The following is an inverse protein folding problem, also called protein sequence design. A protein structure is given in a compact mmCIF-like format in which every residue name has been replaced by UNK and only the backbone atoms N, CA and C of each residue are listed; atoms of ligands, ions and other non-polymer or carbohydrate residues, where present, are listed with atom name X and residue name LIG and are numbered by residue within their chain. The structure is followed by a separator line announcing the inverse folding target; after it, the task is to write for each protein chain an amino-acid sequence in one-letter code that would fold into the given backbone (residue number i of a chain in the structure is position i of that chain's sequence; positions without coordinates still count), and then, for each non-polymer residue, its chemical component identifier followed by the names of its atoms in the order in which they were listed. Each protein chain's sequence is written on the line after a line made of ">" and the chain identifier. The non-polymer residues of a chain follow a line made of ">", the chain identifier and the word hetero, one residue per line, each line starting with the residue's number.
data_IF_370435097533
#
_entry.id   IF_370435097533
#
_cell.length_a   1.000
_cell.length_b   1.000
_cell.length_c   1.000
_cell.angle_alpha   90.00
_cell.angle_beta   90.00
_cell.angle_gamma   90.00
#
_symmetry.space_group_name_H-M   'P 1'
#
loop_
_entity.id
_entity.type
_entity.pdbx_description
1 polymer ?
#
# COMPACT_ATOMS: atom_id res chain seq x y z
N UNK A 1 -19.08 -41.26 -1.96
CA UNK A 1 -18.68 -40.42 -2.44
C UNK A 1 -18.67 -39.56 -2.96
N UNK A 2 -18.97 -37.91 -2.43
CA UNK A 2 -18.93 -36.76 -3.07
C UNK A 2 -17.90 -36.04 -4.07
N UNK A 3 -17.92 -36.36 -5.27
CA UNK A 3 -16.82 -35.47 -5.91
C UNK A 3 -16.74 -33.98 -5.63
N UNK A 4 -15.88 -33.69 -5.28
CA UNK A 4 -15.43 -32.62 -4.86
C UNK A 4 -15.35 -31.69 -6.80
N UNK A 5 -15.83 -30.56 -6.64
CA UNK A 5 -15.65 -30.00 -8.01
C UNK A 5 -14.28 -29.87 -7.99
N UNK A 6 -13.65 -29.80 -9.16
CA UNK A 6 -12.51 -30.29 -9.66
C UNK A 6 -12.21 -28.85 -9.69
N UNK A 7 -10.58 -28.52 -8.87
CA UNK A 7 -9.86 -27.46 -8.87
C UNK A 7 -8.95 -27.38 -9.99
N UNK A 8 -8.86 -26.30 -10.82
CA UNK A 8 -7.86 -26.77 -12.00
C UNK A 8 -7.06 -27.05 -11.84
N UNK A 9 -5.85 -27.83 -12.07
CA UNK A 9 -4.83 -28.60 -12.07
C UNK A 9 -3.46 -27.89 -11.61
N UNK A 10 -3.93 -26.32 -12.25
CA UNK A 10 -2.54 -25.19 -11.92
C UNK A 10 -3.37 -23.90 -10.92
N UNK A 11 -3.10 -24.07 -9.92
CA UNK A 11 -3.46 -22.56 -8.78
C UNK A 11 -2.37 -21.61 -8.96
N UNK A 12 -2.66 -20.41 -9.38
CA UNK A 12 -1.32 -19.41 -9.25
C UNK A 12 -2.25 -17.86 -8.63
N UNK A 13 -1.33 -17.63 -7.03
CA UNK A 13 -1.72 -16.80 -6.46
C UNK A 13 -0.74 -15.99 -6.85
N UNK A 14 -0.39 -14.81 -7.71
CA UNK A 14 0.21 -13.27 -7.52
C UNK A 14 0.36 -12.34 -7.13
N UNK A 15 1.15 -11.20 -7.11
CA UNK A 15 0.84 -10.14 -7.08
C UNK A 15 1.87 -9.14 -6.11
N UNK A 16 1.82 -7.87 -6.42
CA UNK A 16 2.57 -7.10 -5.52
C UNK A 16 2.35 -7.10 -4.15
N UNK A 17 1.44 -7.45 -3.47
CA UNK A 17 1.27 -7.60 -1.97
C UNK A 17 1.31 -8.95 -1.74
N UNK A 18 2.80 -9.51 -0.91
CA UNK A 18 3.22 -10.41 -0.53
C UNK A 18 2.13 -11.04 0.60
N UNK A 19 1.89 -10.31 1.25
CA UNK A 19 1.13 -10.92 2.54
C UNK A 19 -0.07 -11.43 1.88
N UNK A 20 -0.89 -10.35 1.34
CA UNK A 20 -1.60 -10.86 0.60
C UNK A 20 -1.78 -12.56 -0.45
N UNK A 21 -1.02 -12.42 -0.58
CA UNK A 21 -0.15 -13.79 -1.62
C UNK A 21 -0.06 -14.71 -0.82
N UNK A 22 0.92 -14.64 0.41
CA UNK A 22 1.12 -15.70 1.43
C UNK A 22 0.13 -16.36 2.16
N UNK A 23 -1.20 -15.25 2.42
CA UNK A 23 -2.19 -15.95 3.29
C UNK A 23 -3.11 -16.17 2.49
N UNK A 24 -3.01 -15.78 1.30
CA UNK A 24 -4.47 -16.53 -0.03
C UNK A 24 -3.87 -17.68 -0.48
N UNK A 25 -2.32 -17.85 -0.28
CA UNK A 25 -2.52 -19.56 -0.88
C UNK A 25 -1.99 -20.36 0.32
N UNK A 26 -1.77 -19.61 1.96
CA UNK A 26 -1.51 -21.03 2.76
C UNK A 26 -3.01 -21.53 2.83
N UNK A 27 -4.49 -20.34 2.94
CA UNK A 27 -5.40 -20.95 2.80
C UNK A 27 -5.59 -22.31 1.66
N UNK A 28 -5.51 -21.70 0.36
CA UNK A 28 -5.24 -22.40 -0.65
C UNK A 28 -5.08 -23.86 -0.78
N UNK A 29 -4.07 -24.00 -0.11
CA UNK A 29 -3.06 -24.92 0.52
C UNK A 29 -3.48 -25.87 1.33
N UNK A 30 -3.92 -25.40 2.59
CA UNK A 30 -4.26 -25.97 3.56
C UNK A 30 -5.71 -26.75 2.83
N UNK A 31 -6.79 -26.02 1.90
CA UNK A 31 -8.16 -26.68 1.39
C UNK A 31 -7.75 -27.94 0.43
N UNK A 32 -6.53 -27.41 -0.45
CA UNK A 32 -5.78 -28.88 -1.46
C UNK A 32 -5.29 -30.08 -0.77
N UNK A 33 -4.58 -29.25 0.67
CA UNK A 33 -3.51 -30.46 1.52
C UNK A 33 -4.70 -31.65 1.16
N UNK A 34 -3.07 -32.98 0.22
CA UNK A 34 -3.40 -34.31 0.40
C UNK A 34 -3.72 -35.22 1.88
N UNK A 35 -5.10 -36.03 2.15
CA UNK A 35 -4.69 -36.90 3.26
C UNK A 35 -3.36 -37.02 3.84
N UNK A 36 -2.23 -37.56 3.25
CA UNK A 36 -1.43 -37.38 3.65
C UNK A 36 -0.64 -37.06 3.36
N UNK A 37 0.50 -36.39 4.59
CA UNK A 37 1.81 -34.96 4.46
C UNK A 37 2.67 -35.65 3.74
N UNK A 38 2.40 -36.31 3.40
CA UNK A 38 4.15 -36.73 2.54
C UNK A 38 3.62 -36.60 0.78
N UNK A 39 2.40 -36.52 1.00
CA UNK A 39 2.09 -36.22 -0.77
C UNK A 39 1.91 -34.60 -0.82
N UNK A 40 2.16 -33.61 0.36
CA UNK A 40 2.55 -32.56 -0.21
C UNK A 40 3.97 -32.23 -0.21
N UNK A 41 4.70 -31.61 -1.32
CA UNK A 41 5.68 -31.19 -1.71
C UNK A 41 6.16 -29.94 -2.05
N UNK A 42 7.11 -29.01 -0.90
CA UNK A 42 7.01 -27.02 -1.01
C UNK A 42 8.33 -27.28 -1.60
N UNK A 43 8.41 -26.16 -2.55
CA UNK A 43 9.64 -25.80 -3.13
C UNK A 43 10.01 -24.48 -3.07
N UNK A 44 10.78 -24.01 -2.23
CA UNK A 44 11.37 -22.40 -2.29
C UNK A 44 11.39 -21.80 -3.49
N UNK A 45 10.76 -20.66 -4.07
CA UNK A 45 10.68 -20.32 -5.19
C UNK A 45 11.59 -18.86 -4.69
N UNK A 46 12.46 -18.51 -3.72
CA UNK A 46 12.48 -17.05 -3.35
C UNK A 46 14.12 -17.48 -4.09
N UNK A 47 14.71 -16.62 -5.06
CA UNK A 47 15.97 -16.72 -5.44
C UNK A 47 16.76 -15.70 -5.63
N UNK A 48 17.79 -15.72 -5.05
CA UNK A 48 18.58 -14.20 -4.82
C UNK A 48 19.81 -14.34 -6.24
N UNK A 49 20.38 -15.60 -6.81
CA UNK A 49 20.98 -15.56 -7.74
C UNK A 49 19.87 -16.40 -9.07
N UNK A 50 21.41 -16.31 -10.30
CA UNK A 50 20.43 -16.96 -11.52
C UNK A 50 20.31 -18.85 -10.69
N UNK A 51 21.54 -19.24 -10.00
CA UNK A 51 21.94 -20.90 -10.10
C UNK A 51 20.92 -20.94 -8.61
N UNK A 52 20.44 -20.17 -7.63
CA UNK A 52 19.46 -20.25 -7.11
C UNK A 52 18.12 -20.56 -8.58
N UNK A 53 17.74 -19.81 -9.02
CA UNK A 53 16.67 -19.69 -10.13
C UNK A 53 16.08 -20.89 -10.64
N UNK A 54 17.59 -21.43 -11.09
CA UNK A 54 17.71 -22.42 -11.97
C UNK A 54 17.69 -24.05 -11.43
N UNK A 55 18.22 -23.80 -9.58
CA UNK A 55 17.56 -24.92 -8.79
C UNK A 55 16.20 -25.37 -8.91
N UNK A 56 15.80 -24.00 -8.32
CA UNK A 56 14.26 -23.87 -8.01
C UNK A 56 13.44 -25.03 -9.28
N UNK A 57 13.52 -24.18 -10.23
CA UNK A 57 12.83 -24.58 -11.70
C UNK A 57 13.08 -26.04 -11.77
N UNK A 58 14.04 -26.83 -11.47
CA UNK A 58 14.42 -28.28 -11.92
C UNK A 58 13.95 -28.64 -10.54
N UNK A 59 14.15 -28.38 -9.42
CA UNK A 59 12.97 -29.07 -8.46
C UNK A 59 11.36 -29.19 -8.79
N UNK A 60 10.57 -27.81 -9.05
CA UNK A 60 9.29 -28.11 -9.67
C UNK A 60 9.08 -28.46 -10.85
N UNK A 61 9.91 -29.04 -11.43
CA UNK A 61 10.27 -29.86 -12.54
C UNK A 61 10.18 -30.93 -12.54
N UNK A 62 10.95 -31.93 -11.46
CA UNK A 62 11.36 -33.07 -10.83
C UNK A 62 9.82 -33.77 -10.18
N UNK A 63 9.54 -32.50 -9.35
CA UNK A 63 8.05 -32.48 -8.58
C UNK A 63 7.04 -33.01 -9.20
N UNK A 64 6.62 -32.02 -10.11
CA UNK A 64 5.61 -32.63 -11.21
C UNK A 64 5.65 -33.88 -12.29
N UNK A 65 6.82 -34.17 -12.38
CA UNK A 65 6.68 -35.20 -13.13
C UNK A 65 7.15 -36.86 -11.71
N UNK A 66 7.27 -36.64 -11.09
CA UNK A 66 7.58 -37.66 -10.14
C UNK A 66 6.07 -37.64 -9.59
N UNK A 67 5.29 -39.08 -9.38
CA UNK A 67 4.22 -39.69 -9.13
C UNK A 67 3.92 -39.82 -7.70
N UNK A 68 3.24 -39.14 -6.86
CA UNK A 68 3.20 -39.90 -5.53
C UNK A 68 3.46 -41.94 -5.48
N UNK A 69 4.08 -42.05 -4.38
CA UNK A 69 4.63 -43.40 -4.15
C UNK A 69 3.82 -44.00 -3.17
N UNK A 70 2.54 -43.88 -2.55
CA UNK A 70 1.80 -44.26 -1.57
C UNK A 70 0.35 -44.18 -2.06
N UNK A 71 0.25 -43.82 -3.68
CA UNK A 71 -1.03 -43.15 -4.09
C UNK A 71 -1.90 -42.20 -3.61
N UNK A 72 -2.62 -41.95 -4.16
CA UNK A 72 -3.31 -40.49 -3.74
C UNK A 72 -3.12 -39.53 -4.64
N UNK A 73 -3.90 -37.83 -4.35
CA UNK A 73 -3.06 -37.14 -5.00
C UNK A 73 -1.76 -36.15 -4.60
N UNK A 74 -0.94 -35.61 -5.79
CA UNK A 74 0.01 -35.48 -4.79
C UNK A 74 0.06 -33.43 -5.13
N UNK A 75 0.37 -33.04 -4.22
CA UNK A 75 0.47 -31.07 -3.97
C UNK A 75 1.40 -30.67 -3.56
N UNK A 76 1.64 -30.00 -5.26
CA UNK A 76 3.46 -29.80 -4.93
C UNK A 76 3.13 -27.74 -4.77
N UNK A 77 3.45 -27.31 -3.80
CA UNK A 77 3.53 -25.75 -3.49
C UNK A 77 4.93 -25.27 -4.00
N UNK A 78 4.68 -24.54 -4.94
CA UNK A 78 6.16 -23.66 -5.87
C UNK A 78 5.53 -22.56 -4.93
N UNK A 79 6.74 -22.03 -3.71
CA UNK A 79 6.40 -21.44 -2.81
C UNK A 79 7.35 -19.72 -3.01
N UNK A 80 6.54 -18.64 -2.83
CA UNK A 80 7.31 -17.45 -2.67
C UNK A 80 8.21 -17.05 -4.14
N UNK A 81 8.08 -17.61 -5.37
CA UNK A 81 9.12 -17.14 -7.02
C UNK A 81 8.97 -15.54 -7.32
N UNK A 82 10.06 -15.41 -7.20
CA UNK A 82 10.70 -13.72 -7.34
C UNK A 82 11.31 -13.94 -8.46
N UNK A 83 11.15 -14.40 -9.43
CA UNK A 83 11.60 -14.69 -10.92
C UNK A 83 11.17 -14.34 -12.12
N UNK A 84 9.78 -14.22 -11.90
CA UNK A 84 8.60 -14.65 -13.21
C UNK A 84 8.84 -13.31 -14.09
N UNK A 85 9.45 -11.90 -13.20
CA UNK A 85 9.72 -10.54 -13.76
C UNK A 85 10.80 -10.39 -13.81
N UNK A 86 10.82 -8.82 -14.25
CA UNK A 86 11.96 -8.41 -15.34
C UNK A 86 13.23 -7.97 -13.87
N UNK A 87 13.07 -8.24 -12.75
CA UNK A 87 13.82 -8.33 -11.61
C UNK A 87 14.83 -9.41 -11.01
N UNK A 88 15.79 -8.60 -10.37
CA UNK A 88 16.48 -10.11 -9.88
C UNK A 88 17.06 -11.03 -11.14
N UNK A 89 16.80 -12.26 -10.59
CA UNK A 89 17.39 -13.50 -11.51
C UNK A 89 16.31 -13.51 -12.88
N UNK A 90 15.09 -12.67 -12.86
CA UNK A 90 14.37 -13.05 -13.85
C UNK A 90 14.28 -12.39 -15.22
N UNK A 91 15.41 -11.55 -15.26
CA UNK A 91 16.33 -10.48 -16.36
C UNK A 91 17.12 -11.39 -17.05
N UNK A 92 17.43 -12.41 -16.45
CA UNK A 92 18.59 -13.35 -17.05
C UNK A 92 17.96 -14.12 -18.06
N UNK A 93 18.84 -14.59 -19.37
CA UNK A 93 18.11 -15.30 -20.40
C UNK A 93 18.51 -16.73 -20.28
N UNK A 94 19.18 -17.04 -19.74
CA UNK A 94 19.24 -18.45 -19.03
C UNK A 94 17.98 -19.02 -17.78
N UNK A 95 17.81 -17.93 -17.07
CA UNK A 95 15.95 -18.25 -16.12
C UNK A 95 15.20 -18.06 -17.22
N UNK A 96 15.08 -17.42 -18.10
CA UNK A 96 13.92 -17.33 -19.29
C UNK A 96 14.25 -18.55 -19.90
N UNK A 97 15.06 -18.65 -20.51
CA UNK A 97 15.02 -20.39 -21.49
C UNK A 97 14.71 -21.33 -20.28
N UNK A 98 15.21 -21.37 -19.09
CA UNK A 98 14.80 -22.61 -18.10
C UNK A 98 13.32 -22.50 -17.78
N UNK A 99 12.52 -21.07 -17.59
CA UNK A 99 11.23 -21.25 -17.50
C UNK A 99 10.20 -21.61 -18.67
N UNK A 100 10.73 -21.23 -19.65
CA UNK A 100 10.11 -21.79 -21.11
C UNK A 100 10.65 -23.42 -21.38
N UNK A 101 11.24 -23.43 -21.34
CA UNK A 101 11.71 -25.24 -21.03
C UNK A 101 10.76 -26.07 -20.22
N UNK A 102 10.29 -25.13 -19.25
CA UNK A 102 9.48 -26.13 -18.14
C UNK A 102 7.68 -26.06 -18.53
N UNK A 103 7.30 -25.16 -19.65
CA UNK A 103 6.07 -25.43 -19.63
C UNK A 103 5.39 -26.56 -20.47
N UNK A 104 6.17 -27.60 -21.37
CA UNK A 104 5.50 -28.51 -21.74
C UNK A 104 5.55 -29.51 -20.29
N UNK A 105 6.47 -29.18 -19.75
CA UNK A 105 6.02 -30.20 -18.41
C UNK A 105 4.81 -30.12 -17.99
N UNK A 106 4.12 -28.51 -17.80
CA UNK A 106 2.97 -27.78 -16.85
C UNK A 106 1.87 -28.48 -17.56
N UNK A 107 1.89 -29.25 -19.13
CA UNK A 107 1.07 -29.64 -19.50
C UNK A 107 0.72 -31.29 -18.70
N UNK A 108 1.66 -32.07 -18.46
CA UNK A 108 1.26 -32.98 -17.37
C UNK A 108 0.63 -32.85 -16.28
N UNK A 109 0.82 -31.25 -15.64
CA UNK A 109 -0.14 -31.74 -14.31
C UNK A 109 -1.92 -31.77 -14.61
N UNK A 110 -2.17 -32.68 -14.11
CA UNK A 110 -3.68 -33.62 -14.31
C UNK A 110 -4.94 -33.25 -13.60
N UNK A 111 -4.16 -32.75 -12.08
CA UNK A 111 -5.10 -32.26 -11.19
C UNK A 111 -5.54 -33.80 -10.18
N UNK A 112 -5.51 -34.75 -10.83
CA UNK A 112 -5.79 -36.23 -10.47
C UNK A 112 -4.41 -36.54 -9.27
N UNK A 113 -3.44 -36.83 -10.21
CA UNK A 113 -2.33 -37.25 -10.24
C UNK A 113 -1.46 -35.61 -9.38
N UNK A 114 -1.38 -34.91 -9.59
CA UNK A 114 -0.05 -33.68 -9.62
C UNK A 114 -1.46 -32.47 -9.62
N UNK A 115 -0.85 -31.60 -8.62
CA UNK A 115 -1.75 -30.57 -8.58
C UNK A 115 -0.35 -29.75 -8.02
N UNK A 116 -0.79 -28.46 -8.83
CA UNK A 116 0.67 -27.11 -8.61
C UNK A 116 -0.38 -26.13 -7.91
N UNK A 117 0.02 -25.63 -7.00
CA UNK A 117 0.24 -24.57 -6.62
C UNK A 117 1.39 -23.61 -6.60
N UNK A 118 1.34 -22.68 -6.81
CA UNK A 118 2.19 -21.29 -7.42
C UNK A 118 1.87 -20.06 -6.35
N UNK A 119 2.94 -19.78 -5.61
CA UNK A 119 2.57 -18.35 -5.02
C UNK A 119 4.06 -17.19 -5.79
N UNK A 120 3.40 -16.54 -6.66
CA UNK A 120 4.73 -15.28 -7.13
C UNK A 120 4.50 -13.90 -6.38
N UNK A 121 5.25 -13.23 -6.64
CA UNK A 121 5.67 -11.78 -6.47
C UNK A 121 5.15 -11.02 -7.09
N UNK A 122 5.43 -11.58 -8.39
CA UNK A 122 5.34 -10.77 -9.54
C UNK A 122 5.23 -11.43 -11.35
N UNK A 123 4.31 -11.23 -12.08
CA UNK A 123 4.66 -11.65 -13.30
C UNK A 123 4.26 -10.67 -14.37
N UNK A 124 5.88 -11.30 -15.52
CA UNK A 124 5.58 -10.19 -16.48
C UNK A 124 4.93 -11.31 -18.01
N UNK A 125 3.55 -9.94 -17.91
CA UNK A 125 2.39 -11.06 -18.48
C UNK A 125 2.35 -10.85 -20.22
N UNK A 126 3.53 -9.96 -20.06
CA UNK A 126 4.38 -9.95 -22.37
C UNK A 126 5.11 -11.15 -22.10
N UNK A 127 5.55 -11.45 -21.55
CA UNK A 127 6.77 -12.92 -21.88
C UNK A 127 5.85 -14.34 -21.84
N UNK A 128 6.39 -14.81 -23.18
CA UNK A 128 5.76 -16.50 -23.71
C UNK A 128 5.38 -17.20 -22.33
N UNK A 129 6.35 -17.20 -21.22
CA UNK A 129 6.03 -18.09 -19.99
C UNK A 129 4.79 -17.34 -19.54
N UNK A 130 4.64 -16.25 -18.98
CA UNK A 130 3.71 -15.50 -18.10
C UNK A 130 2.63 -16.08 -18.80
N UNK A 131 2.32 -15.69 -20.43
CA UNK A 131 1.00 -15.63 -21.03
C UNK A 131 0.77 -17.09 -21.07
N UNK A 132 1.64 -17.88 -21.16
CA UNK A 132 1.37 -19.50 -21.42
C UNK A 132 0.97 -19.75 -19.77
N UNK A 133 1.60 -19.36 -18.62
CA UNK A 133 0.61 -19.75 -17.55
C UNK A 133 -0.40 -19.36 -16.90
N UNK A 134 -0.37 -17.86 -17.19
CA UNK A 134 -1.87 -17.50 -16.79
C UNK A 134 -2.80 -18.29 -17.49
N UNK A 135 -2.53 -18.55 -19.40
CA UNK A 135 -3.88 -19.46 -19.99
C UNK A 135 -4.06 -20.39 -19.44
N UNK A 136 -2.87 -21.69 -18.27
CA UNK A 136 -3.60 -23.15 -17.98
C UNK A 136 -3.50 -22.95 -16.96
N UNK A 137 -3.36 -21.86 -15.63
CA UNK A 137 -3.75 -21.51 -13.92
C UNK A 137 -4.77 -21.13 -13.97
N UNK A 138 -5.40 -21.38 -12.92
CA UNK A 138 -6.35 -20.45 -12.30
C UNK A 138 -5.93 -19.40 -11.47
N UNK A 139 -5.65 -18.47 -11.74
CA UNK A 139 -5.14 -17.26 -11.04
C UNK A 139 -5.78 -16.45 -10.47
N UNK A 140 -5.21 -16.08 -9.32
CA UNK A 140 -5.53 -14.92 -8.45
C UNK A 140 -4.70 -14.21 -8.24
N UNK A 141 -5.25 -12.71 -8.65
CA UNK A 141 -3.99 -11.22 -8.33
C UNK A 141 -4.08 -10.86 -6.92
N UNK A 142 -3.59 -10.46 -6.45
CA UNK A 142 -3.15 -9.96 -4.89
C UNK A 142 -2.01 -8.96 -5.22
N UNK A 143 -2.55 -7.92 -5.70
CA UNK A 143 -1.50 -6.39 -5.96
C UNK A 143 -1.90 -5.23 -4.85
N UNK A 144 -0.46 -5.12 -4.83
CA UNK A 144 -0.94 -3.83 -3.83
C UNK A 144 -1.60 -2.29 -4.04
N UNK A 145 -2.43 -1.84 -3.21
CA UNK A 145 -2.89 -0.54 -3.65
C UNK A 145 -2.25 0.63 -4.23
N UNK A 146 -2.30 0.58 -5.70
CA UNK A 146 -1.53 1.82 -6.10
C UNK A 146 -1.95 3.23 -6.10
N UNK A 147 -1.34 4.02 -5.41
CA UNK A 147 -1.77 5.49 -5.10
C UNK A 147 -1.49 6.52 -6.00
N UNK A 148 -0.96 5.62 -7.93
CA UNK A 148 -1.54 6.18 -9.12
C UNK A 148 -2.50 5.81 -9.75
N UNK A 149 -3.09 5.14 -9.20
CA UNK A 149 -4.18 4.48 -9.84
C UNK A 149 -5.31 3.89 -9.08
N UNK A 150 -4.92 3.88 -7.89
CA UNK A 150 -6.24 3.39 -6.77
C UNK A 150 -6.52 5.03 -5.64
N UNK A 151 -7.53 5.26 -5.64
CA UNK A 151 -8.57 6.53 -5.46
C UNK A 151 -8.18 6.47 -3.40
N UNK A 152 -8.21 7.34 -2.59
CA UNK A 152 -7.46 7.04 -1.39
C UNK A 152 -8.87 6.25 -0.54
N UNK A 153 -10.24 6.77 -1.02
CA UNK A 153 -11.56 5.83 -1.10
C UNK A 153 -11.22 4.70 -0.60
N UNK A 154 -10.73 3.98 -1.96
CA UNK A 154 -11.10 3.12 -2.42
C UNK A 154 -9.89 2.41 -1.47
N UNK A 155 -8.87 2.40 -1.28
CA UNK A 155 -7.81 1.87 -0.47
C UNK A 155 -8.35 2.24 1.42
N UNK A 156 -8.73 3.24 1.23
CA UNK A 156 -9.67 2.70 2.93
C UNK A 156 -10.73 2.01 2.83
N UNK A 157 -11.69 1.70 1.96
CA UNK A 157 -12.83 1.25 1.93
C UNK A 157 -12.13 -0.56 1.90
N UNK A 158 -10.63 -0.55 1.32
CA UNK A 158 -10.35 -2.01 1.53
C UNK A 158 -9.69 -2.53 3.17
N UNK A 159 -9.16 -1.21 3.58
CA UNK A 159 -8.75 -1.59 4.91
C UNK A 159 -9.84 -1.63 5.96
N UNK A 160 -11.18 -1.08 5.29
CA UNK A 160 -12.53 -1.48 6.54
C UNK A 160 -12.92 -2.92 6.18
N UNK A 161 -13.10 -2.95 5.24
CA UNK A 161 -13.21 -4.90 4.72
C UNK A 161 -12.33 -5.69 5.36
N UNK A 162 -10.79 -4.99 5.24
CA UNK A 162 -10.09 -6.18 6.10
C UNK A 162 -10.43 -6.11 7.99
N UNK A 163 -10.65 -5.12 8.22
CA UNK A 163 -11.16 -4.65 9.67
C UNK A 163 -11.93 -5.85 9.94
N UNK A 164 -13.25 -5.70 9.12
CA UNK A 164 -14.42 -6.50 8.80
C UNK A 164 -14.45 -8.03 8.73
N UNK A 165 -13.48 -8.16 8.13
CA UNK A 165 -12.68 -10.24 7.92
C UNK A 165 -12.53 -10.45 8.97
N UNK A 166 -11.21 -9.50 10.26
CA UNK A 166 -11.32 -9.73 11.09
C UNK A 166 -12.24 -10.09 12.62
N UNK A 167 -13.50 -9.57 11.95
CA UNK A 167 -14.29 -9.34 13.38
C UNK A 167 -14.37 -7.85 14.07
N UNK A 168 -13.56 -6.90 13.59
CA UNK A 168 -13.80 -5.69 14.26
C UNK A 168 -14.98 -5.04 13.12
N UNK A 169 -15.27 -4.12 14.33
CA UNK A 169 -16.76 -2.99 13.34
C UNK A 169 -15.66 -1.70 13.54
N UNK A 170 -15.30 -1.19 12.42
CA UNK A 170 -15.09 0.50 12.37
C UNK A 170 -15.85 1.07 12.59
N UNK A 171 -15.99 2.35 13.27
CA UNK A 171 -17.01 3.24 13.63
C UNK A 171 -16.21 4.04 12.20
N UNK A 172 -16.76 5.96 12.10
CA UNK A 172 -16.82 6.80 11.20
C UNK A 172 -15.51 7.40 11.74
N UNK A 173 -14.38 7.69 10.25
CA UNK A 173 -13.01 7.76 10.37
C UNK A 173 -12.01 7.07 11.06
N UNK A 174 -12.13 5.84 11.24
CA UNK A 174 -11.49 5.06 12.09
C UNK A 174 -10.39 3.96 10.97
N UNK A 175 -11.24 3.69 9.44
CA UNK A 175 -10.08 3.25 8.48
C UNK A 175 -9.32 4.25 8.10
N UNK A 176 -9.95 5.81 7.84
CA UNK A 176 -9.00 7.02 7.07
C UNK A 176 -8.01 7.09 9.01
N UNK A 177 -8.24 7.00 9.48
CA UNK A 177 -7.26 7.11 11.12
C UNK A 177 -5.94 6.22 10.95
N UNK A 178 -6.56 4.84 10.22
CA UNK A 178 -5.82 3.68 10.65
C UNK A 178 -4.44 3.87 9.41
N UNK A 179 -5.50 4.53 8.18
CA UNK A 179 -4.35 4.86 6.90
C UNK A 179 -3.33 5.69 7.08
N UNK A 180 -4.07 6.40 7.97
CA UNK A 180 -3.05 8.16 7.38
C UNK A 180 -1.79 7.69 9.04
N UNK A 181 -1.99 6.42 10.08
CA UNK A 181 -0.88 5.73 10.67
C UNK A 181 -0.31 4.66 9.98
N UNK A 182 -0.72 4.36 9.08
CA UNK A 182 0.61 2.99 8.43
C UNK A 182 0.66 2.89 7.07
N UNK A 183 -0.22 4.17 6.59
CA UNK A 183 0.08 3.79 4.94
C UNK A 183 -0.30 3.41 4.45
N UNK A 184 0.32 2.81 3.28
CA UNK A 184 -0.21 1.49 2.24
C UNK A 184 0.55 0.62 2.11
N UNK A 185 1.21 0.00 3.75
CA UNK A 185 2.43 -0.98 3.95
C UNK A 185 1.36 -2.31 4.30
N UNK A 186 0.36 -2.98 3.18
CA UNK A 186 -0.19 -4.02 3.75
C UNK A 186 0.48 -5.26 4.97
N UNK A 187 1.47 -5.52 4.60
CA UNK A 187 2.42 -6.11 6.13
C UNK A 187 1.68 -5.87 7.46
N UNK A 188 2.08 -4.50 7.33
CA UNK A 188 1.41 -3.38 8.64
C UNK A 188 0.27 -3.59 8.83
N UNK A 189 -0.63 -3.54 7.89
CA UNK A 189 -2.04 -3.72 8.10
C UNK A 189 -2.41 -4.62 8.72
N UNK A 190 -1.93 -5.88 8.22
CA UNK A 190 -2.56 -7.15 8.51
C UNK A 190 -2.03 -7.16 10.05
N UNK A 191 -0.58 -6.69 11.03
CA UNK A 191 -0.22 -6.83 12.05
C UNK A 191 -0.97 -5.88 13.04
N UNK A 192 -1.39 -4.46 12.22
CA UNK A 192 -2.22 -3.61 13.65
C UNK A 192 -3.13 -4.11 13.48
N UNK A 193 -4.11 -4.58 12.49
CA UNK A 193 -5.26 -4.92 12.71
C UNK A 193 -5.61 -6.14 13.71
N UNK A 194 -4.53 -7.28 13.39
CA UNK A 194 -4.66 -8.29 14.41
C UNK A 194 -4.46 -8.20 15.91
N UNK A 195 -4.01 -6.67 16.18
CA UNK A 195 -3.74 -6.41 17.40
C UNK A 195 -4.53 -5.48 17.83
N UNK A 196 -5.48 -5.07 17.06
CA UNK A 196 -6.95 -4.03 17.48
C UNK A 196 -7.87 -5.44 17.38
N UNK A 197 -7.95 -6.24 17.08
CA UNK A 197 -8.56 -7.05 17.07
C UNK A 197 -8.40 -8.32 18.56
N UNK A 198 -7.34 -8.23 18.57
CA UNK A 198 -6.89 -8.67 20.02
C UNK A 198 -7.34 -7.40 21.06
N UNK A 199 -7.28 -6.27 20.66
CA UNK A 199 -7.54 -5.17 21.93
C UNK A 199 -9.57 -5.03 21.88
N UNK A 200 -9.86 -5.17 20.95
CA UNK A 200 -11.01 -5.10 20.84
C UNK A 200 -11.87 -6.45 21.52
N UNK A 201 -11.31 -7.46 21.25
CA UNK A 201 -12.09 -9.05 22.13
C UNK A 201 -13.01 -9.12 21.56
N UNK A 202 -14.12 -10.18 22.43
CA UNK A 202 -15.62 -10.63 22.44
C UNK A 202 -16.61 -9.26 22.57
N UNK A 203 -16.02 -8.27 22.72
CA UNK A 203 -17.01 -7.78 24.22
C UNK A 203 -16.86 -6.19 23.67
N UNK A 204 -16.11 -5.99 22.05
CA UNK A 204 -16.30 -4.37 22.04
C UNK A 204 -17.20 -3.87 21.00
N UNK A 205 -17.96 -3.01 21.30
CA UNK A 205 -19.06 -3.04 20.33
C UNK A 205 -18.76 -2.27 18.34
N UNK A 206 -17.99 -1.76 18.94
CA UNK A 206 -16.88 -0.26 17.74
C UNK A 206 -15.76 0.31 17.94
N UNK A 207 -14.92 0.14 17.00
CA UNK A 207 -13.50 0.58 16.79
C UNK A 207 -14.01 2.29 16.36
N UNK A 208 -13.04 3.04 17.54
CA UNK A 208 -13.00 4.47 17.54
C UNK A 208 -11.84 4.82 16.87
N UNK A 209 -11.84 6.11 16.46
CA UNK A 209 -10.73 6.43 15.92
C UNK A 209 -9.48 7.47 16.98
N UNK A 210 -10.21 7.01 18.42
CA UNK A 210 -9.22 7.40 19.41
C UNK A 210 -8.23 5.57 19.66
N UNK A 211 -8.92 4.96 19.39
CA UNK A 211 -8.45 3.53 19.79
C UNK A 211 -7.66 3.69 18.65
N UNK A 212 -7.44 3.71 17.22
CA UNK A 212 -6.38 3.66 16.14
C UNK A 212 -5.47 4.02 17.01
N UNK A 213 -5.91 5.39 17.35
CA UNK A 213 -4.39 6.76 17.82
C UNK A 213 -3.72 6.37 19.04
N UNK A 214 -4.49 5.43 20.01
CA UNK A 214 -3.66 4.96 21.36
C UNK A 214 -2.94 3.59 20.77
N UNK A 215 -3.36 2.59 20.27
CA UNK A 215 -2.79 1.23 19.83
C UNK A 215 -1.66 1.23 18.53
N UNK A 216 -1.80 2.31 17.75
CA UNK A 216 -1.19 2.33 16.37
C UNK A 216 -0.32 2.74 16.67
N UNK A 217 1.25 2.58 16.77
CA UNK A 217 2.46 3.87 16.88
C UNK A 217 2.35 3.97 15.26
N UNK A 218 2.24 5.77 15.70
CA UNK A 218 2.16 6.66 14.38
C UNK A 218 3.68 6.08 13.55
N UNK A 219 3.58 6.04 12.29
CA UNK A 219 4.65 5.90 11.92
C UNK A 219 5.84 7.26 11.40
N UNK A 220 7.16 7.65 11.22
CA UNK A 220 7.54 8.99 11.02
C UNK A 220 6.54 9.59 10.18
N UNK A 221 5.98 9.30 8.91
CA UNK A 221 5.26 9.54 8.00
C UNK A 221 4.06 10.12 8.82
N UNK A 222 3.54 9.51 9.42
CA UNK A 222 1.93 9.90 9.75
C UNK A 222 2.29 11.23 10.91
N UNK A 223 3.53 11.11 11.64
CA UNK A 223 3.74 12.14 12.71
C UNK A 223 3.74 13.40 11.78
N UNK A 224 4.47 12.92 10.31
CA UNK A 224 4.58 14.33 9.72
C UNK A 224 3.39 15.13 9.10
N UNK A 225 2.27 13.92 8.23
CA UNK A 225 1.45 14.57 8.63
C UNK A 225 0.17 15.23 9.55
N UNK A 226 0.61 14.80 10.86
CA UNK A 226 -0.31 15.12 12.11
C UNK A 226 0.16 17.07 12.51
N UNK A 227 1.71 17.17 11.77
CA UNK A 227 2.08 17.99 12.11
C UNK A 227 2.12 19.06 11.21
N UNK A 228 1.77 18.80 10.00
CA UNK A 228 0.99 19.62 8.55
C UNK A 228 -0.38 19.93 8.85
N UNK A 229 -1.11 19.30 9.42
CA UNK A 229 -2.69 19.39 9.70
C UNK A 229 -2.79 20.24 10.72
N UNK A 230 -1.83 19.94 12.10
CA UNK A 230 -1.82 21.30 13.46
C UNK A 230 -1.51 22.11 12.71
N UNK A 231 -0.89 22.70 11.82
CA UNK A 231 0.22 24.11 11.39
C UNK A 231 -1.19 24.44 10.64
N UNK A 232 -1.85 23.52 9.30
CA UNK A 232 -3.10 24.28 8.61
C UNK A 232 -4.19 24.29 9.71
N UNK A 233 -4.29 23.65 11.09
CA UNK A 233 -5.36 23.60 11.52
C UNK A 233 -5.02 25.17 12.55
N UNK A 234 -4.19 25.04 12.36
CA UNK A 234 -3.37 26.78 13.36
C UNK A 234 -3.49 26.21 14.64
N UNK A 235 -2.90 25.28 15.12
CA UNK A 235 -3.28 24.50 16.44
C UNK A 235 -1.17 24.48 16.80
N UNK A 236 -1.31 25.70 17.09
CA UNK A 236 0.27 26.32 17.60
C UNK A 236 1.03 25.22 18.42
N UNK A 237 -0.07 25.21 19.46
CA UNK A 237 0.81 24.02 20.66
C UNK A 237 1.00 22.83 20.00
N UNK A 238 0.04 22.26 19.34
CA UNK A 238 -0.02 20.96 18.62
C UNK A 238 1.40 20.33 18.05
N UNK A 239 1.43 21.65 16.59
CA UNK A 239 1.94 21.82 15.97
C UNK A 239 3.99 21.69 16.31
N UNK A 240 4.05 22.59 17.35
CA UNK A 240 5.20 22.63 17.69
C UNK A 240 5.77 21.41 18.81
N UNK A 241 4.90 21.01 19.59
CA UNK A 241 5.08 19.71 20.35
C UNK A 241 5.36 18.47 18.99
N UNK A 242 4.57 18.00 17.80
CA UNK A 242 4.61 17.36 16.64
C UNK A 242 6.29 17.33 16.19
N UNK A 243 6.51 19.01 15.48
CA UNK A 243 7.67 19.46 15.32
C UNK A 243 8.88 18.85 16.15
N UNK A 244 8.63 19.13 17.49
CA UNK A 244 9.88 18.92 18.34
C UNK A 244 10.21 17.37 18.24
N UNK A 245 9.22 16.68 18.07
CA UNK A 245 9.03 14.89 18.12
C UNK A 245 9.65 14.29 16.58
N UNK A 246 9.68 15.07 15.59
CA UNK A 246 10.38 14.86 14.81
C UNK A 246 11.87 15.31 14.79
N UNK A 247 11.91 16.31 15.03
CA UNK A 247 13.24 16.68 15.10
C UNK A 247 14.30 15.86 16.34
N UNK A 248 14.01 15.42 17.41
CA UNK A 248 14.33 13.93 18.15
C UNK A 248 14.73 12.52 17.46
N UNK A 249 13.69 12.44 16.71
CA UNK A 249 13.63 11.68 15.57
C UNK A 249 14.73 11.84 14.14
N UNK A 250 15.52 12.69 14.54
CA UNK A 250 16.37 12.81 13.28
C UNK A 250 16.04 13.17 11.95
N UNK A 251 14.67 13.65 12.04
CA UNK A 251 13.86 13.86 10.75
C UNK A 251 15.08 15.48 10.17
N UNK A 252 14.92 15.21 8.91
CA UNK A 252 15.44 16.47 8.12
C UNK A 252 14.92 17.47 8.22
N UNK A 253 14.70 18.77 8.49
CA UNK A 253 14.30 20.12 9.10
C UNK A 253 13.96 20.35 7.38
N UNK A 254 15.20 20.42 6.02
CA UNK A 254 14.45 20.82 4.92
C UNK A 254 13.70 19.58 4.43
N UNK A 255 13.48 18.45 4.84
CA UNK A 255 12.32 17.49 4.62
C UNK A 255 11.29 17.81 4.64
N UNK A 256 10.97 18.24 6.27
CA UNK A 256 9.79 18.51 7.15
C UNK A 256 9.50 19.79 6.30
N UNK A 257 10.00 20.52 6.14
CA UNK A 257 9.53 22.37 5.46
C UNK A 257 9.20 22.26 4.41
N UNK A 258 9.52 21.10 3.07
CA UNK A 258 9.11 20.93 1.49
C UNK A 258 7.84 20.35 2.09
N UNK A 259 7.49 19.46 2.53
CA UNK A 259 6.50 18.79 2.95
C UNK A 259 5.17 19.69 3.23
N UNK A 260 5.81 20.58 4.15
CA UNK A 260 4.74 21.40 4.39
C UNK A 260 4.20 22.62 3.69
N UNK A 261 5.28 22.80 3.01
CA UNK A 261 5.33 23.59 1.67
C UNK A 261 4.23 23.14 0.72
N UNK A 262 4.23 22.15 0.73
CA UNK A 262 3.83 21.27 -0.20
C UNK A 262 2.30 21.04 0.46
N UNK A 263 1.78 21.27 1.49
CA UNK A 263 0.50 20.76 2.28
C UNK A 263 -0.03 22.44 1.85
N UNK A 264 0.48 23.40 2.17
CA UNK A 264 0.54 24.68 2.29
C UNK A 264 0.36 25.27 1.01
N UNK A 265 0.33 24.81 0.10
CA UNK A 265 0.39 24.90 -1.53
C UNK A 265 -1.07 24.80 -1.84
N UNK A 266 -1.27 23.39 -1.39
CA UNK A 266 -2.73 22.50 -1.73
C UNK A 266 -3.90 23.41 -1.01
N UNK A 267 -3.56 24.27 0.47
CA UNK A 267 -4.65 25.03 1.10
C UNK A 267 -4.52 26.41 0.39
N UNK A 268 -3.49 26.61 0.02
CA UNK A 268 -3.80 28.20 -1.01
C UNK A 268 -4.28 28.00 -2.26
N UNK A 269 -4.34 26.79 -2.76
CA UNK A 269 -4.80 26.31 -4.26
C UNK A 269 -6.80 26.27 -3.28
N UNK A 270 -6.98 25.38 -2.52
CA UNK A 270 -7.84 24.95 -1.94
C UNK A 270 -8.71 26.44 -2.03
N UNK A 271 -8.43 27.15 -0.96
CA UNK A 271 -9.05 28.60 -1.06
C UNK A 271 -9.09 29.45 -1.86
N UNK A 272 -8.44 29.66 -2.91
CA UNK A 272 -8.22 30.15 -3.77
C UNK A 272 -9.61 30.11 -4.97
N UNK A 273 -9.68 28.65 -4.98
CA UNK A 273 -10.75 28.15 -5.46
C UNK A 273 -11.98 28.02 -4.93
N UNK A 274 -12.03 27.89 -4.13
CA UNK A 274 -13.41 28.36 -2.98
C UNK A 274 -13.81 29.96 -3.08
N UNK A 275 -13.07 30.50 -2.65
CA UNK A 275 -13.04 32.21 -3.12
C UNK A 275 -13.82 32.74 -4.46
N UNK A 276 -12.81 31.81 -5.31
CA UNK A 276 -13.97 31.95 -6.54
C UNK A 276 -14.98 31.61 -7.14
N UNK A 277 -15.41 30.59 -6.49
CA UNK A 277 -16.42 29.51 -6.65
C UNK A 277 -16.00 28.73 -7.50
N UNK A 278 -15.32 28.26 -7.76
CA UNK A 278 -14.30 27.51 -8.86
C UNK A 278 -14.67 26.02 -7.97
N UNK A 279 -14.45 25.85 -6.74
CA UNK A 279 -14.40 24.61 -5.88
C UNK A 279 -15.68 24.68 -4.97
N UNK A 280 -16.46 23.26 -4.59
CA UNK A 280 -17.68 23.03 -3.47
C UNK A 280 -16.49 21.74 -2.62
N UNK A 281 -16.51 21.99 -1.27
CA UNK A 281 -16.21 21.01 -0.66
C UNK A 281 -17.82 20.19 -0.20
N UNK A 282 -17.60 18.97 -0.31
CA UNK A 282 -18.69 18.00 -0.38
C UNK A 282 -18.35 17.41 0.55
N UNK A 283 -19.26 16.57 1.34
CA UNK A 283 -19.20 15.93 2.66
C UNK A 283 -19.76 14.65 2.66
N UNK A 284 -18.20 13.77 2.09
CA UNK A 284 -18.79 12.37 2.12
C UNK A 284 -18.32 11.68 3.17
N UNK A 285 -19.03 10.88 4.09
CA UNK A 285 -18.98 10.70 5.33
C UNK A 285 -18.20 11.83 6.69
N UNK A 286 -17.27 11.27 7.24
CA UNK A 286 -16.31 12.05 7.66
C UNK A 286 -15.23 12.88 7.04
N UNK A 287 -15.40 12.52 6.06
CA UNK A 287 -13.91 13.32 5.00
C UNK A 287 -15.10 14.17 3.92
N UNK A 288 -14.13 15.39 3.80
CA UNK A 288 -13.97 16.42 3.17
C UNK A 288 -13.69 16.19 1.57
N UNK A 289 -14.41 16.11 0.64
CA UNK A 289 -13.78 15.77 -1.29
C UNK A 289 -14.10 16.87 -1.74
N UNK A 290 -13.30 17.88 -2.63
CA UNK A 290 -13.23 18.77 -3.30
C UNK A 290 -13.83 18.08 -4.39
N UNK A 291 -15.07 18.94 -4.55
CA UNK A 291 -15.88 18.65 -5.83
C UNK A 291 -15.74 19.99 -6.77
N UNK A 292 -14.82 20.14 -7.63
CA UNK A 292 -13.88 20.90 -8.64
C UNK A 292 -14.70 21.51 -10.40
N UNK A 293 -15.35 22.55 -10.21
CA UNK A 293 -15.69 22.99 -11.69
C UNK A 293 -15.01 22.65 -13.09
N UNK A 294 -15.00 22.13 -14.09
CA UNK A 294 -14.46 22.08 -14.95
C UNK A 294 -13.75 23.63 -15.16
N UNK A 295 -14.21 24.71 -15.34
CA UNK A 295 -13.27 25.92 -15.26
C UNK A 295 -12.48 25.97 -14.27
N UNK A 296 -12.21 25.46 -12.86
CA UNK A 296 -11.51 25.22 -11.98
C UNK A 296 -10.33 23.94 -12.35
N UNK A 297 -10.68 22.84 -12.65
CA UNK A 297 -10.21 22.12 -13.33
C UNK A 297 -8.50 22.28 -14.09
N UNK A 298 -8.68 23.64 -14.65
CA UNK A 298 -7.87 24.12 -15.37
C UNK A 298 -6.31 24.14 -14.57
N UNK A 299 -6.47 25.01 -13.46
CA UNK A 299 -5.65 25.27 -12.60
C UNK A 299 -5.19 24.38 -11.58
N UNK A 300 -5.51 23.06 -11.76
CA UNK A 300 -4.91 21.98 -10.70
C UNK A 300 -4.13 21.87 -11.32
N UNK A 301 -2.55 21.29 -10.46
CA UNK A 301 -1.50 21.13 -10.63
C UNK A 301 -1.41 19.82 -11.49
N UNK A 302 -0.37 18.95 -12.43
CA UNK A 302 -0.92 17.74 -12.72
C UNK A 302 0.48 16.94 -12.43
N UNK A 303 0.01 15.69 -12.38
CA UNK A 303 0.72 14.88 -12.16
C UNK A 303 1.68 14.74 -12.98
N UNK A 304 3.20 13.71 -13.24
CA UNK A 304 3.88 13.43 -14.31
C UNK A 304 3.60 12.89 -15.42
N UNK A 305 2.48 11.90 -15.18
CA UNK A 305 1.28 11.18 -15.90
C UNK A 305 0.46 11.77 -16.59
N UNK A 306 0.05 13.12 -16.43
CA UNK A 306 -0.71 14.11 -17.32
C UNK A 306 -2.47 14.42 -16.53
N UNK A 307 -2.49 13.59 -15.43
CA UNK A 307 -3.57 13.44 -14.62
C UNK A 307 -3.68 14.55 -13.80
N UNK A 308 -4.89 15.16 -13.50
CA UNK A 308 -4.58 16.34 -12.09
C UNK A 308 -4.29 15.38 -10.64
N UNK A 309 -4.43 16.75 -9.94
CA UNK A 309 -3.82 16.17 -8.49
C UNK A 309 -5.32 15.32 -7.93
N UNK A 310 -5.03 14.68 -6.87
CA UNK A 310 -6.00 13.87 -5.96
C UNK A 310 -7.01 15.14 -5.31
N UNK A 311 -8.17 15.16 -5.89
CA UNK A 311 -9.35 15.91 -5.39
C UNK A 311 -9.70 16.11 -4.14
N UNK A 312 -9.55 14.57 -3.24
CA UNK A 312 -9.59 14.60 -2.22
C UNK A 312 -8.61 14.98 -0.89
N UNK A 313 -7.57 14.73 -1.61
CA UNK A 313 -6.57 15.53 -0.77
C UNK A 313 -6.25 17.20 -0.57
N UNK A 314 -6.58 17.91 -2.02
CA UNK A 314 -7.04 19.11 -2.28
C UNK A 314 -8.06 19.56 -1.04
N UNK A 315 -9.37 19.10 -1.22
CA UNK A 315 -10.63 18.57 -0.22
C UNK A 315 -10.18 18.46 1.52
N UNK A 316 -9.27 18.10 1.51
CA UNK A 316 -8.58 17.80 3.06
C UNK A 316 -7.98 18.94 3.83
N UNK A 317 -7.12 19.52 2.73
CA UNK A 317 -6.44 20.84 2.92
C UNK A 317 -7.19 21.55 2.60
N UNK A 318 -8.04 21.98 1.66
CA UNK A 318 -9.08 23.13 1.67
C UNK A 318 -9.94 23.16 3.11
N UNK A 319 -10.09 21.58 3.63
CA UNK A 319 -11.15 22.14 4.98
C UNK A 319 -10.44 22.56 5.91
N UNK A 320 -9.44 22.26 6.53
CA UNK A 320 -8.25 22.38 7.29
C UNK A 320 -8.32 23.84 7.74
N UNK A 321 -7.56 24.43 6.06
CA UNK A 321 -7.25 25.71 5.92
C UNK A 321 -8.39 26.59 5.81
N UNK A 322 -9.40 26.66 6.14
CA UNK A 322 -10.91 26.78 5.68
C UNK A 322 -10.71 28.13 7.00
N UNK A 323 -10.73 28.35 7.81
CA UNK A 323 -10.85 29.35 9.10
C UNK A 323 -9.70 30.81 8.08
N UNK A 324 -9.06 30.52 7.10
CA UNK A 324 -7.70 31.51 6.75
C UNK A 324 -8.10 31.82 4.88
N UNK A 325 -8.04 33.03 4.52
CA UNK A 325 -8.04 33.38 3.22
C UNK A 325 -7.35 33.37 2.60
N UNK A 326 -7.12 33.06 1.26
CA UNK A 326 -6.13 32.43 0.18
C UNK A 326 -4.80 33.66 0.43
N UNK A 327 -5.30 35.10 0.52
CA UNK A 327 -3.90 35.62 0.73
C UNK A 327 -3.13 35.68 1.96
N UNK A 328 -3.77 34.66 3.18
CA UNK A 328 -2.84 34.15 4.23
C UNK A 328 -2.02 32.91 3.68
N UNK A 329 -2.27 31.93 3.27
CA UNK A 329 -1.61 30.98 2.69
C UNK A 329 -0.80 31.52 1.79
N UNK A 330 -0.98 32.67 1.06
CA UNK A 330 0.23 32.76 -0.12
C UNK A 330 1.69 33.81 0.90
N UNK A 331 1.19 34.18 1.90
CA UNK A 331 1.79 34.53 2.83
C UNK A 331 2.68 34.06 3.07
N UNK A 332 2.31 32.72 3.69
CA UNK A 332 2.76 31.62 4.48
C UNK A 332 3.60 31.22 3.51
N UNK A 333 3.74 30.57 1.72
CA UNK A 333 4.23 30.01 1.07
C UNK A 333 5.22 31.05 1.10
N UNK A 334 6.01 32.46 0.85
CA UNK A 334 6.34 33.23 1.21
C UNK A 334 7.91 33.03 2.48
N UNK A 335 6.66 32.77 3.45
CA UNK A 335 7.85 32.75 4.68
C UNK A 335 8.78 31.32 4.40
N UNK A 336 7.91 29.78 4.57
CA UNK A 336 8.23 28.92 3.70
C UNK A 336 9.99 29.10 2.85
N UNK A 337 9.01 29.59 1.88
CA UNK A 337 10.93 29.87 0.61
C UNK A 337 11.02 30.63 1.07
N UNK A 338 11.42 31.93 2.23
CA UNK A 338 12.56 32.50 2.70
C UNK A 338 13.27 31.72 3.41
N UNK A 339 12.25 30.55 4.43
CA UNK A 339 13.02 29.59 5.34
C UNK A 339 14.01 28.86 4.71
N UNK A 340 13.37 28.43 3.76
CA UNK A 340 14.20 27.43 2.85
C UNK A 340 15.38 28.02 2.32
N UNK A 341 15.64 29.39 1.73
CA UNK A 341 16.68 30.18 1.33
C UNK A 341 18.00 30.38 2.23
N UNK A 342 17.03 30.39 3.45
CA UNK A 342 18.14 30.74 4.56
C UNK A 342 18.88 29.76 5.06
N UNK A 343 18.15 27.94 5.00
CA UNK A 343 18.42 26.74 5.87
C UNK A 343 19.91 26.87 4.54
N UNK A 344 19.26 26.76 3.17
CA UNK A 344 20.22 26.25 2.41
C UNK A 344 21.85 26.94 2.24
N UNK A 345 21.36 28.58 2.40
CA UNK A 345 22.30 29.50 2.25
C UNK A 345 23.05 29.50 3.79
N UNK A 346 22.99 28.80 4.52
CA UNK A 346 23.82 28.91 6.15
C UNK A 346 23.25 30.37 6.48
N UNK A 347 22.09 30.71 6.20
CA UNK A 347 21.84 31.89 7.48
C UNK A 347 20.99 31.74 8.72
N UNK A 348 21.31 30.95 9.12
CA UNK A 348 20.81 30.91 10.83
C UNK A 348 21.16 28.94 11.14
N UNK A 349 20.31 28.89 12.07
CA UNK A 349 20.03 27.24 12.72
C UNK A 349 19.39 26.86 12.02
N UNK A 350 19.22 25.72 11.36
CA UNK A 350 17.92 24.96 10.39
C UNK A 350 16.40 24.85 11.45
N UNK A 351 17.34 24.11 12.64
CA UNK A 351 15.88 23.74 13.28
C UNK A 351 15.47 25.53 13.70
N UNK A 352 15.96 26.43 14.65
CA UNK A 352 15.37 27.46 14.95
C UNK A 352 14.87 28.33 13.58
N UNK A 353 14.96 27.84 12.61
CA UNK A 353 14.50 28.86 11.08
C UNK A 353 13.45 28.04 10.90
N UNK A 354 13.11 26.54 11.25
CA UNK A 354 11.67 25.88 10.82
C UNK A 354 10.94 26.12 12.15
N UNK A 355 11.39 26.27 13.18
CA UNK A 355 10.39 26.94 14.73
C UNK A 355 9.81 28.01 14.44
N UNK A 356 10.27 28.97 13.71
CA UNK A 356 10.17 30.26 14.02
C UNK A 356 9.17 30.51 12.77
N UNK A 357 9.45 29.91 11.56
CA UNK A 357 8.79 29.94 10.34
C UNK A 357 7.01 29.07 10.78
N UNK A 358 7.27 27.92 11.42
CA UNK A 358 6.23 27.49 11.95
C UNK A 358 4.89 28.30 13.27
N UNK A 359 5.90 29.12 14.12
CA UNK A 359 5.47 29.90 14.96
C UNK A 359 4.93 31.19 14.05
N UNK A 360 5.30 31.63 12.87
CA UNK A 360 4.67 32.88 12.23
C UNK A 360 3.54 32.62 11.40
N UNK A 361 3.50 31.44 11.43
CA UNK A 361 2.07 30.74 10.18
C UNK A 361 0.77 30.52 11.22
N UNK A 362 1.14 29.88 12.26
CA UNK A 362 0.35 29.57 13.09
C UNK A 362 -0.29 30.27 14.21
N UNK A 363 0.36 31.40 14.64
CA UNK A 363 0.62 32.48 15.50
C UNK A 363 -0.71 33.90 14.70
N UNK A 364 -0.71 34.49 13.11
CA UNK A 364 -1.15 35.01 12.54
C UNK A 364 -2.63 34.23 12.34
#
# INVERSE_FOLDING_TARGET
>A
MASNPKSAPIQLVYGSDEDAVKKATAALVQKLAPEDAMNLETIDGRADTVDDAARSIAQVREAILTLPFFGGGKLVWWKAVNFFDEHGPGRHESVKDALETLLPDLDRVDGNSVTLVISALGIHRGRAFGKALLKKAQAKICDLPNLRNTSEDEIIFQIEQRMQAAGLRPGAGTAERFFQATGIDTAMWSAEIEKLACYAGEGKAELTRDDVSRLIGTTREAVIWDFCHAVLGGEAKLALELLGALLAQDESEVGILVLLAGQVRMAALGATLRENKLMHLTRRGPASAAEVSPAGEAYLPRKKSGEPISTYALGQAAQRAAHRPARFWFRALDTLHTTARNMLTGRGEKRGLLELAVLEIVAE
#
